data_IF_452838344277
#
_entry.id   IF_452838344277
#
_cell.length_a   1.000
_cell.length_b   1.000
_cell.length_c   1.000
_cell.angle_alpha   90.00
_cell.angle_beta   90.00
_cell.angle_gamma   90.00
#
_symmetry.space_group_name_H-M   'P 1'
#
loop_
_entity.id
_entity.type
_entity.pdbx_description
1 polymer ?
#
# COMPACT_ATOMS: atom_id res chain seq x y z
N UNK A 1 4.56 15.50 -3.97
CA UNK A 1 5.55 14.86 -3.86
C UNK A 1 6.01 13.79 -3.73
N UNK A 2 5.70 13.20 -2.85
CA UNK A 2 5.72 11.42 -2.38
C UNK A 2 4.76 10.36 -3.13
N UNK A 3 3.58 11.08 -3.50
CA UNK A 3 2.45 10.32 -4.22
C UNK A 3 2.69 10.73 -5.62
N UNK A 4 3.51 12.11 -6.49
CA UNK A 4 3.87 11.91 -7.70
C UNK A 4 5.20 10.94 -7.92
N UNK A 5 5.58 10.81 -6.89
CA UNK A 5 6.97 9.76 -7.13
C UNK A 5 5.93 8.59 -7.55
N UNK A 6 4.70 7.87 -6.66
CA UNK A 6 4.33 6.99 -6.68
C UNK A 6 3.93 6.89 -8.47
N UNK A 7 3.20 8.15 -8.49
CA UNK A 7 2.91 8.27 -9.99
C UNK A 7 3.23 8.10 -11.35
N UNK A 8 4.71 7.78 -11.11
CA UNK A 8 5.35 7.76 -12.25
C UNK A 8 5.91 6.75 -12.66
N UNK A 9 5.56 6.45 -13.82
CA UNK A 9 5.19 5.02 -14.42
C UNK A 9 6.77 4.76 -15.34
N UNK A 10 7.49 5.73 -15.35
CA UNK A 10 8.63 5.76 -16.00
C UNK A 10 9.99 4.63 -15.12
N UNK A 11 9.75 4.76 -13.99
CA UNK A 11 10.73 3.77 -13.06
C UNK A 11 10.08 2.44 -12.94
N UNK A 12 9.55 1.66 -14.26
CA UNK A 12 9.01 -0.08 -14.27
C UNK A 12 10.12 -0.41 -14.06
N UNK A 13 11.59 0.35 -14.69
CA UNK A 13 12.96 -0.98 -13.94
C UNK A 13 13.44 -0.26 -12.95
N UNK A 14 13.48 0.44 -12.20
CA UNK A 14 14.11 0.94 -11.27
C UNK A 14 12.98 0.89 -10.07
N UNK A 15 12.94 0.12 -8.68
CA UNK A 15 11.83 0.11 -7.76
C UNK A 15 12.40 0.38 -6.77
N UNK A 16 13.26 0.92 -6.48
CA UNK A 16 14.14 1.88 -5.43
C UNK A 16 13.51 3.09 -4.76
N UNK A 17 12.88 4.13 -5.77
CA UNK A 17 12.04 4.67 -5.73
C UNK A 17 10.89 4.74 -5.08
N UNK A 18 10.13 4.20 -5.82
CA UNK A 18 8.58 3.89 -5.14
C UNK A 18 8.69 2.93 -4.24
N UNK A 19 9.73 2.17 -3.64
CA UNK A 19 9.93 1.23 -2.77
C UNK A 19 10.17 2.18 -1.44
N UNK A 20 10.84 3.23 -1.38
CA UNK A 20 11.31 4.01 -0.51
C UNK A 20 10.01 4.81 -0.49
N UNK A 21 9.52 5.93 -1.51
CA UNK A 21 8.19 6.45 -1.26
C UNK A 21 7.10 5.23 -0.28
N UNK A 22 7.23 4.10 -0.42
CA UNK A 22 6.10 3.39 0.41
C UNK A 22 6.51 3.29 2.23
N UNK A 23 7.77 3.19 1.83
CA UNK A 23 8.39 3.44 3.29
C UNK A 23 7.87 4.54 3.96
N UNK A 24 8.48 5.52 3.31
CA UNK A 24 8.02 7.36 3.92
C UNK A 24 6.86 7.49 4.12
N UNK A 25 5.94 6.64 3.44
CA UNK A 25 4.46 7.07 3.54
C UNK A 25 3.85 6.29 4.71
N UNK A 26 4.42 5.35 4.53
CA UNK A 26 4.19 4.50 6.49
C UNK A 26 4.10 5.16 7.45
N UNK A 27 5.74 5.52 7.71
CA UNK A 27 6.24 6.62 8.48
C UNK A 27 5.74 7.79 8.77
N UNK A 28 5.55 8.57 7.89
CA UNK A 28 4.27 9.55 8.03
C UNK A 28 3.08 9.58 8.29
N UNK A 29 2.44 8.60 8.11
CA UNK A 29 1.20 7.93 8.28
C UNK A 29 1.18 7.50 10.03
N UNK A 30 2.15 7.16 10.76
CA UNK A 30 2.20 7.10 12.31
C UNK A 30 1.60 8.30 13.11
N UNK A 31 1.87 8.98 12.80
CA UNK A 31 1.28 10.62 13.73
C UNK A 31 0.11 11.13 12.74
N UNK A 32 -1.25 12.27 13.39
CA UNK A 32 -2.31 12.72 13.04
C UNK A 32 -1.92 13.78 12.02
N UNK A 33 -0.62 14.38 12.14
CA UNK A 33 -0.54 15.37 10.89
C UNK A 33 0.04 14.95 9.92
N UNK A 34 0.73 13.72 9.69
CA UNK A 34 1.40 12.97 8.23
C UNK A 34 0.24 12.13 8.31
N UNK A 35 -0.82 11.95 8.45
CA UNK A 35 -2.24 11.14 7.91
C UNK A 35 -3.04 12.38 6.66
N UNK A 36 -3.11 13.52 8.35
CA UNK A 36 -3.87 14.50 7.32
C UNK A 36 -2.98 15.06 5.85
N UNK A 37 -2.09 15.37 5.93
CA UNK A 37 -1.35 15.81 5.01
C UNK A 37 -0.93 14.55 3.83
N UNK A 38 -1.01 13.34 3.91
CA UNK A 38 -1.53 12.43 3.40
C UNK A 38 -2.39 12.61 2.21
N UNK A 39 -3.75 12.45 3.41
CA UNK A 39 -4.97 12.80 2.84
C UNK A 39 -5.16 13.92 2.06
N UNK A 40 -4.55 14.85 2.06
CA UNK A 40 -4.17 16.18 1.61
C UNK A 40 -3.96 16.27 0.11
N UNK A 41 -3.98 14.93 -0.28
CA UNK A 41 -3.08 14.62 -2.18
C UNK A 41 -4.60 13.70 -2.57
N UNK A 42 -5.85 14.09 -3.46
CA UNK A 42 -6.53 13.24 -4.23
C UNK A 42 -6.68 11.99 -4.39
N UNK A 43 -5.39 11.89 -4.77
CA UNK A 43 -5.07 10.55 -5.36
C UNK A 43 -4.07 9.70 -4.57
N UNK A 44 -4.16 9.77 -3.38
CA UNK A 44 -3.09 8.96 -2.08
C UNK A 44 -3.35 8.04 -2.33
N UNK A 45 -4.96 7.48 -1.53
CA UNK A 45 -5.35 6.23 -1.45
C UNK A 45 -5.34 5.43 -2.70
N UNK A 46 -5.87 6.13 -4.08
CA UNK A 46 -5.44 5.30 -5.49
C UNK A 46 -4.24 5.03 -5.76
N UNK A 47 -3.83 5.66 -5.51
CA UNK A 47 -2.14 5.39 -5.68
C UNK A 47 -1.72 4.28 -4.84
N UNK A 48 -2.11 4.27 -3.26
CA UNK A 48 -1.30 3.57 -2.67
C UNK A 48 -2.17 2.26 -3.39
N UNK A 49 -2.95 1.78 -2.99
CA UNK A 49 -3.94 1.26 -3.73
C UNK A 49 -3.47 0.43 -4.91
N UNK A 50 -3.50 1.27 -5.95
CA UNK A 50 -2.90 0.49 -7.25
C UNK A 50 -1.33 -0.06 -7.11
N UNK A 51 -0.53 0.12 -6.68
CA UNK A 51 0.81 0.19 -6.21
C UNK A 51 0.77 -1.01 -5.32
N UNK A 52 0.08 -1.22 -4.37
CA UNK A 52 0.29 -2.07 -3.28
C UNK A 52 0.71 -3.83 -3.47
N UNK A 53 0.67 -4.52 -4.62
CA UNK A 53 0.92 -5.47 -5.04
C UNK A 53 2.22 -5.54 -6.27
N UNK A 54 2.19 -4.23 -6.81
CA UNK A 54 3.59 -4.02 -7.93
C UNK A 54 4.58 -3.76 -8.22
N UNK A 55 5.48 -3.35 -6.52
CA UNK A 55 6.73 -2.95 -6.30
C UNK A 55 7.37 -4.13 -5.80
N UNK A 56 7.69 -4.54 -4.42
CA UNK A 56 7.87 -5.62 -4.15
C UNK A 56 6.81 -5.93 -3.09
N UNK A 57 7.10 -7.11 -2.23
CA UNK A 57 6.73 -7.42 -1.13
C UNK A 57 6.58 -6.39 0.24
N UNK A 58 8.08 -6.14 0.37
CA UNK A 58 8.00 -5.10 1.50
C UNK A 58 7.15 -3.89 1.30
N UNK A 59 6.86 -3.41 0.20
CA UNK A 59 6.30 -2.10 -0.37
C UNK A 59 4.89 -2.74 -0.43
N UNK A 60 4.26 -4.09 -0.41
CA UNK A 60 3.10 -4.34 0.38
C UNK A 60 2.83 -4.50 1.44
N UNK A 61 3.67 -5.12 2.11
CA UNK A 61 3.32 -4.80 3.79
C UNK A 61 3.02 -2.97 4.36
N UNK A 62 4.47 -2.23 3.51
CA UNK A 62 4.09 -0.91 4.21
C UNK A 62 2.92 -0.19 3.39
N UNK A 63 2.13 -0.21 2.36
CA UNK A 63 0.98 -0.07 1.95
C UNK A 63 -0.24 -0.70 2.65
N UNK A 64 -0.53 -1.76 3.36
CA UNK A 64 -1.45 -2.04 4.26
C UNK A 64 -0.73 -1.64 5.51
N UNK A 65 0.06 -1.45 5.94
CA UNK A 65 -0.32 -0.33 7.09
C UNK A 65 -0.32 0.80 6.43
N UNK A 66 0.01 1.85 5.72
CA UNK A 66 -1.05 2.88 5.21
C UNK A 66 -2.24 3.03 5.34
N UNK A 67 -2.76 1.94 4.55
CA UNK A 67 -3.86 1.93 4.07
C UNK A 67 -5.17 1.65 5.75
N UNK A 68 -4.57 0.41 6.46
CA UNK A 68 -4.99 0.43 7.88
C UNK A 68 -5.50 1.59 8.88
N UNK A 69 -4.00 2.61 8.76
CA UNK A 69 -3.73 3.72 9.56
C UNK A 69 -4.69 4.92 9.36
N UNK A 70 -4.45 5.02 7.78
CA UNK A 70 -5.81 5.99 7.60
C UNK A 70 -7.53 5.45 7.57
N UNK A 71 -7.86 3.81 7.35
CA UNK A 71 -8.70 3.25 7.91
C UNK A 71 -9.47 3.48 9.51
N UNK A 72 -8.69 3.27 9.96
CA UNK A 72 -8.50 3.17 11.49
C UNK A 72 -8.77 4.80 12.44
N UNK A 73 -7.71 5.58 11.82
CA UNK A 73 -7.87 6.73 12.51
C UNK A 73 -8.19 8.33 11.69
N UNK A 74 -8.57 8.31 10.07
CA UNK A 74 -8.92 9.43 9.40
C UNK A 74 -10.63 8.79 8.66
N UNK A 75 -11.09 7.83 9.52
CA UNK A 75 -12.51 7.40 8.53
C UNK A 75 -13.39 8.55 8.75
N UNK A 76 -13.96 8.91 7.26
CA UNK A 76 -15.60 9.55 6.77
C UNK A 76 -15.91 8.88 6.21
N UNK A 77 -17.09 9.14 5.84
CA UNK A 77 -18.23 8.06 4.59
C UNK A 77 -17.37 8.70 3.63
N UNK A 78 -17.07 9.66 3.10
CA UNK A 78 -16.49 9.49 1.89
C UNK A 78 -14.73 9.32 1.89
N UNK A 79 -14.10 8.63 2.67
CA UNK A 79 -12.85 7.95 2.32
C UNK A 79 -13.28 6.85 2.31
N UNK A 80 -14.24 6.04 3.17
CA UNK A 80 -14.61 4.83 3.85
C UNK A 80 -14.98 4.50 1.53
N UNK A 81 -15.98 5.32 1.18
CA UNK A 81 -16.80 5.14 0.28
C UNK A 81 -15.76 4.72 -1.19
N UNK A 82 -14.64 6.03 -1.10
CA UNK A 82 -13.98 6.05 -1.54
C UNK A 82 -12.60 4.58 -1.93
N UNK A 83 -12.68 4.29 -0.62
CA UNK A 83 -11.49 2.87 -0.82
C UNK A 83 -12.42 1.51 -0.78
N UNK A 84 -13.80 1.72 -0.98
CA UNK A 84 -14.52 0.92 -1.45
C UNK A 84 -14.48 0.86 -2.86
N UNK A 85 -14.91 1.83 -3.55
CA UNK A 85 -14.75 1.70 -4.96
C UNK A 85 -13.75 1.91 -5.65
N UNK A 86 -12.47 2.13 -4.71
CA UNK A 86 -11.13 1.66 -4.92
C UNK A 86 -10.76 -0.11 -5.33
N UNK A 87 -12.14 -0.58 -4.23
CA UNK A 87 -11.56 -2.26 -4.44
C UNK A 87 -10.51 -2.42 -2.67
N UNK A 88 -9.76 -1.10 -2.32
CA UNK A 88 -9.38 -1.65 -1.35
C UNK A 88 -9.24 -3.02 -0.42
N UNK A 89 -10.11 -3.37 -0.07
CA UNK A 89 -10.92 -4.64 0.69
C UNK A 89 -10.40 -5.88 0.14
N UNK A 90 -10.40 -5.80 -1.12
CA UNK A 90 -10.11 -7.11 -2.36
C UNK A 90 -8.54 -7.04 -2.50
N UNK A 91 -7.79 -5.90 -2.89
CA UNK A 91 -6.26 -6.00 -2.84
C UNK A 91 -6.04 -6.73 -1.18
N UNK A 92 -6.41 -6.00 -0.54
CA UNK A 92 -5.24 -6.27 1.45
C UNK A 92 -6.28 -8.02 1.16
N UNK A 93 -7.14 -8.49 0.66
CA UNK A 93 -7.81 -9.85 1.00
C UNK A 93 -6.27 -10.58 -0.12
N UNK A 94 -6.17 -10.19 -1.42
CA UNK A 94 -5.65 -10.58 -2.17
C UNK A 94 -3.59 -10.51 -1.36
N UNK A 95 -3.50 -9.69 -0.93
CA UNK A 95 -1.83 -9.55 -0.04
C UNK A 95 -2.10 -10.89 0.66
N UNK A 96 -3.21 -11.13 1.96
CA UNK A 96 -3.20 -12.24 2.36
C UNK A 96 -2.90 -13.67 1.72
N UNK A 97 -3.78 -13.76 0.44
CA UNK A 97 -3.51 -14.90 -0.42
C UNK A 97 -2.16 -15.24 -0.88
N UNK A 98 -1.37 -14.21 -0.98
CA UNK A 98 -0.53 -14.38 -1.65
C UNK A 98 1.04 -14.58 -0.59
N UNK A 99 0.68 -13.84 0.09
CA UNK A 99 1.53 -14.05 1.76
C UNK A 99 1.44 -15.69 2.71
N UNK A 100 0.50 -16.32 2.34
CA UNK A 100 0.03 -17.66 2.84
C UNK A 100 0.55 -18.48 1.62
N UNK A 101 0.19 -18.28 0.06
CA UNK A 101 0.91 -19.03 -0.62
C UNK A 101 2.60 -19.48 -0.32
N UNK A 102 3.10 -18.14 -0.45
CA UNK A 102 4.71 -18.38 -0.67
C UNK A 102 4.92 -19.27 0.55
N UNK A 103 4.60 -18.69 2.10
CA UNK A 103 4.91 -19.80 3.32
C UNK A 103 4.09 -21.73 2.90
N UNK A 104 3.38 -21.50 1.73
CA UNK A 104 3.48 -23.37 1.96
C UNK A 104 4.10 -23.80 0.93
N UNK A 105 4.56 -22.78 -0.55
CA UNK A 105 5.67 -23.20 -1.18
C UNK A 105 6.96 -22.87 -0.84
N UNK A 106 7.13 -22.64 0.46
CA UNK A 106 8.83 -22.27 0.84
C UNK A 106 8.97 -23.98 1.35
N UNK A 107 7.86 -24.53 2.60
CA UNK A 107 7.85 -25.78 3.19
C UNK A 107 7.77 -26.92 2.14
N UNK A 108 7.75 -26.82 0.84
CA UNK A 108 7.61 -28.05 -0.03
C UNK A 108 8.63 -28.24 -0.80
N UNK A 109 10.03 -27.18 -0.20
CA UNK A 109 11.12 -27.33 -1.24
C UNK A 109 12.05 -28.58 -0.38
N UNK A 110 11.60 -28.97 0.73
CA UNK A 110 12.50 -29.56 2.07
C UNK A 110 11.74 -31.16 1.33
N UNK A 111 10.71 -31.35 0.63
CA UNK A 111 10.51 -32.66 0.53
C UNK A 111 10.04 -33.10 -0.95
N UNK A 112 11.68 -33.37 -1.28
CA UNK A 112 11.54 -33.92 -2.75
C UNK A 112 13.45 -34.88 -2.86
#
# INVERSE_FOLDING_TARGET
MIIELLMDESFSSDRRGPEMAMVVLDLLCQCAEGRAEFLNHGAAIAVVCKKILRISQTASDRAVRVLFSVGRFCATPALLNEMLQLGVVGKLCLVLQVSCGSKTKEKSKGVA
#
